data_IF_259614384668
#
_entry.id   IF_259614384668
#
_cell.length_a   1.000
_cell.length_b   1.000
_cell.length_c   1.000
_cell.angle_alpha   90.00
_cell.angle_beta   90.00
_cell.angle_gamma   90.00
#
_symmetry.space_group_name_H-M   'P 1'
#
loop_
_entity.id
_entity.type
_entity.pdbx_description
1 polymer ?
#
# COMPACT_ATOMS: atom_id res chain seq x y z
N UNK A 1 33.88 19.18 -71.25
CA UNK A 1 33.64 17.28 -71.74
C UNK A 1 33.92 16.41 -71.05
N UNK A 2 35.20 16.27 -70.77
CA UNK A 2 35.62 14.75 -70.15
C UNK A 2 36.03 15.66 -68.61
N UNK A 3 35.97 16.79 -68.44
CA UNK A 3 35.48 17.21 -66.83
C UNK A 3 34.83 17.13 -65.99
N UNK A 4 33.68 17.37 -66.97
CA UNK A 4 32.14 17.45 -66.74
C UNK A 4 31.31 15.82 -66.65
N UNK A 5 31.88 14.99 -67.62
CA UNK A 5 31.67 13.74 -67.26
C UNK A 5 32.22 13.08 -65.79
N UNK A 6 33.23 13.85 -65.60
CA UNK A 6 33.91 12.97 -64.12
C UNK A 6 33.23 13.60 -62.87
N UNK A 7 32.95 14.47 -63.38
CA UNK A 7 32.07 15.61 -61.65
C UNK A 7 30.76 14.54 -61.67
N UNK A 8 30.20 14.55 -63.06
CA UNK A 8 28.75 13.58 -63.07
C UNK A 8 28.86 12.01 -62.57
N UNK A 9 29.82 11.43 -62.87
CA UNK A 9 29.92 10.04 -62.24
C UNK A 9 29.99 10.42 -61.34
N UNK A 10 31.34 11.09 -60.71
CA UNK A 10 31.47 11.69 -59.32
C UNK A 10 30.48 11.60 -58.69
N UNK A 11 29.16 12.81 -58.95
CA UNK A 11 28.23 12.80 -58.16
C UNK A 11 27.42 11.82 -57.70
N UNK A 12 27.28 11.12 -58.95
CA UNK A 12 26.37 9.74 -59.10
C UNK A 12 26.81 8.67 -57.87
N UNK A 13 28.32 8.31 -57.97
CA UNK A 13 29.00 7.37 -57.43
C UNK A 13 28.47 8.40 -55.48
N UNK A 14 28.83 8.93 -55.36
CA UNK A 14 28.84 9.93 -53.71
C UNK A 14 26.85 9.82 -53.74
N UNK A 15 26.08 10.26 -54.61
CA UNK A 15 24.56 9.87 -54.39
C UNK A 15 24.53 8.18 -53.54
N UNK A 16 24.67 7.47 -54.51
CA UNK A 16 24.71 5.82 -54.16
C UNK A 16 25.60 5.28 -52.97
N UNK A 17 26.69 5.94 -52.70
CA UNK A 17 27.26 5.77 -51.30
C UNK A 17 26.25 6.33 -50.10
N UNK A 18 26.05 7.15 -50.59
CA UNK A 18 25.12 7.70 -49.35
C UNK A 18 23.72 7.16 -49.34
N UNK A 19 22.98 6.55 -50.07
CA UNK A 19 21.67 6.21 -50.35
C UNK A 19 21.95 4.81 -49.43
N UNK A 20 23.18 3.77 -49.90
CA UNK A 20 23.59 2.83 -49.24
C UNK A 20 23.94 2.95 -47.44
N UNK A 21 24.47 4.02 -46.89
CA UNK A 21 24.76 4.40 -45.27
C UNK A 21 23.46 4.71 -45.23
N UNK A 22 22.99 5.49 -45.71
CA UNK A 22 21.30 5.59 -45.19
C UNK A 22 20.82 4.25 -45.08
N UNK A 23 20.49 3.52 -45.95
CA UNK A 23 19.53 2.23 -45.61
C UNK A 23 20.26 1.38 -44.39
N UNK A 24 21.62 1.31 -44.13
CA UNK A 24 22.51 0.87 -43.26
C UNK A 24 22.39 1.28 -41.63
N UNK A 25 22.43 2.58 -41.95
CA UNK A 25 21.87 3.69 -40.47
C UNK A 25 20.80 3.30 -40.24
N UNK A 26 19.34 3.34 -40.88
CA UNK A 26 18.20 2.94 -40.37
C UNK A 26 18.01 1.77 -40.09
N UNK A 27 18.77 0.60 -40.87
CA UNK A 27 18.63 -0.47 -40.02
C UNK A 27 19.38 -0.92 -38.87
N UNK A 28 20.00 0.02 -38.68
CA UNK A 28 20.86 -0.38 -37.69
C UNK A 28 20.20 0.49 -36.53
N UNK A 29 19.42 1.87 -36.72
CA UNK A 29 18.49 2.32 -35.80
C UNK A 29 16.85 0.87 -35.44
N UNK A 30 17.02 0.60 -36.53
CA UNK A 30 15.59 -0.25 -36.37
C UNK A 30 15.78 -1.72 -35.23
N UNK A 31 17.65 -2.22 -35.91
CA UNK A 31 17.81 -3.12 -34.59
C UNK A 31 18.18 -2.89 -33.36
N UNK A 32 18.63 -1.55 -33.06
CA UNK A 32 18.72 -0.85 -31.88
C UNK A 32 17.11 -0.80 -30.82
N UNK A 33 16.15 0.03 -31.59
CA UNK A 33 15.20 -0.16 -31.14
C UNK A 33 13.94 -0.82 -30.71
N UNK A 34 14.60 -2.05 -31.86
CA UNK A 34 13.46 -3.64 -31.77
C UNK A 34 14.08 -4.56 -30.14
N UNK A 35 15.62 -4.42 -29.96
CA UNK A 35 16.58 -4.90 -28.96
C UNK A 35 16.17 -3.87 -27.94
N UNK A 36 16.17 -2.72 -27.75
CA UNK A 36 16.10 -1.89 -26.65
C UNK A 36 14.51 -1.90 -25.89
N UNK A 37 13.25 -1.93 -27.14
CA UNK A 37 11.75 -2.31 -26.48
C UNK A 37 12.06 -3.40 -26.31
N UNK A 38 12.78 -4.73 -26.90
CA UNK A 38 12.45 -6.03 -25.95
C UNK A 38 13.41 -6.27 -24.68
N UNK A 39 14.30 -5.78 -24.61
CA UNK A 39 15.11 -5.49 -23.48
C UNK A 39 14.35 -4.80 -22.13
N UNK A 40 13.59 -3.98 -22.78
CA UNK A 40 12.89 -2.78 -21.71
C UNK A 40 11.28 -3.83 -21.02
N UNK A 41 11.06 -4.51 -21.84
CA UNK A 41 10.00 -5.72 -22.07
C UNK A 41 10.39 -6.40 -20.99
N UNK A 42 11.42 -7.35 -21.30
CA UNK A 42 12.08 -8.52 -20.71
C UNK A 42 12.45 -7.76 -19.01
N UNK A 43 12.72 -6.74 -18.93
CA UNK A 43 13.11 -6.11 -17.64
C UNK A 43 11.57 -6.23 -16.68
N UNK A 44 10.58 -5.60 -17.24
CA UNK A 44 9.51 -5.56 -16.60
C UNK A 44 8.54 -7.08 -16.56
N UNK A 45 8.64 -7.54 -17.37
CA UNK A 45 8.25 -8.97 -16.99
C UNK A 45 8.71 -9.85 -16.05
N UNK A 46 10.04 -9.79 -16.46
CA UNK A 46 10.74 -10.15 -14.48
C UNK A 46 10.30 -9.51 -13.55
N UNK A 47 10.81 -8.39 -13.56
CA UNK A 47 10.18 -7.62 -12.33
C UNK A 47 8.51 -7.56 -11.83
N UNK A 48 7.96 -8.02 -12.33
CA UNK A 48 6.41 -8.23 -12.72
C UNK A 48 6.49 -9.83 -11.94
N UNK A 49 7.17 -10.64 -12.52
CA UNK A 49 7.39 -12.20 -12.17
C UNK A 49 8.08 -12.27 -10.68
N UNK A 50 8.83 -11.35 -9.91
CA UNK A 50 9.50 -11.17 -9.15
C UNK A 50 8.59 -11.08 -8.23
N UNK A 51 7.98 -9.88 -8.60
CA UNK A 51 6.13 -9.17 -7.80
C UNK A 51 5.53 -10.25 -6.67
N UNK A 52 4.90 -10.81 -8.13
CA UNK A 52 3.76 -11.77 -8.26
C UNK A 52 4.31 -13.27 -7.41
N UNK A 53 5.62 -14.02 -7.29
CA UNK A 53 6.51 -14.59 -6.76
C UNK A 53 6.47 -14.24 -5.13
N UNK A 54 6.76 -13.47 -5.24
CA UNK A 54 6.96 -12.40 -3.57
C UNK A 54 5.71 -12.38 -3.04
N UNK A 55 4.46 -11.84 -3.69
CA UNK A 55 3.19 -11.84 -3.06
C UNK A 55 2.19 -13.47 -2.70
N UNK A 56 3.26 -13.86 -3.67
CA UNK A 56 2.31 -15.53 -3.63
C UNK A 56 3.24 -16.24 -2.36
N UNK A 57 4.20 -16.43 -2.09
CA UNK A 57 5.28 -16.49 -0.95
C UNK A 57 4.46 -15.86 0.36
N UNK A 58 4.12 -14.45 0.50
CA UNK A 58 3.95 -13.41 1.40
C UNK A 58 2.09 -14.76 1.65
N UNK A 59 1.46 -14.76 0.70
CA UNK A 59 0.16 -15.65 0.84
C UNK A 59 0.25 -16.77 1.33
N UNK A 60 1.15 -17.63 1.09
CA UNK A 60 1.51 -18.95 1.66
C UNK A 60 1.87 -18.49 3.26
N UNK A 61 2.86 -17.90 3.50
CA UNK A 61 3.43 -17.47 4.86
C UNK A 61 2.14 -17.22 6.54
N UNK A 62 1.30 -16.35 5.62
CA UNK A 62 0.19 -15.68 6.14
C UNK A 62 -1.03 -17.38 6.63
N UNK A 63 -0.80 -17.92 5.21
CA UNK A 63 -2.34 -18.60 5.69
C UNK A 63 -1.31 -19.86 6.81
N UNK A 64 -0.77 -20.38 6.91
CA UNK A 64 0.16 -21.39 7.19
C UNK A 64 0.08 -21.71 8.82
N UNK A 65 -0.05 -20.96 9.41
CA UNK A 65 -0.13 -21.25 11.12
C UNK A 65 -0.47 -19.84 11.94
N UNK A 66 -2.11 -19.46 11.51
CA UNK A 66 -2.69 -18.36 12.45
C UNK A 66 -3.46 -19.21 13.63
N UNK A 67 -2.92 -19.56 14.51
CA UNK A 67 -3.55 -20.29 15.58
C UNK A 67 -4.09 -19.89 16.43
N UNK A 68 -5.86 -19.31 16.47
CA UNK A 68 -5.98 -18.39 17.34
C UNK A 68 -6.38 -18.85 19.15
N UNK A 69 -5.41 -18.40 20.22
CA UNK A 69 -5.48 -18.46 21.32
C UNK A 69 -7.05 -18.67 21.56
N UNK A 70 -8.10 -18.30 21.43
CA UNK A 70 -9.68 -18.45 22.31
C UNK A 70 -10.41 -18.46 21.14
N UNK A 71 -10.98 -19.70 20.96
CA UNK A 71 -12.25 -19.62 19.88
C UNK A 71 -13.13 -18.57 19.71
N UNK A 72 -13.52 -17.69 20.59
CA UNK A 72 -14.42 -16.67 20.12
C UNK A 72 -13.80 -15.85 19.08
N UNK A 73 -12.63 -15.59 19.16
CA UNK A 73 -11.49 -14.76 17.99
C UNK A 73 -11.73 -15.36 16.78
N UNK A 74 -11.63 -16.81 16.99
CA UNK A 74 -11.84 -17.63 16.05
C UNK A 74 -12.99 -17.58 15.03
N UNK A 75 -13.88 -17.40 15.82
CA UNK A 75 -15.03 -17.51 14.87
C UNK A 75 -15.32 -16.20 14.42
N UNK A 76 -14.79 -15.04 15.30
CA UNK A 76 -15.42 -13.45 14.42
C UNK A 76 -14.20 -13.91 13.47
N UNK A 77 -13.26 -14.01 13.46
CA UNK A 77 -12.39 -13.89 12.06
C UNK A 77 -12.87 -14.77 10.75
N UNK A 78 -13.57 -15.80 11.18
CA UNK A 78 -14.31 -16.67 10.40
C UNK A 78 -15.57 -15.43 9.87
N UNK A 79 -16.23 -15.51 10.66
CA UNK A 79 -17.51 -14.48 10.44
C UNK A 79 -16.78 -12.92 9.35
N UNK A 80 -15.74 -12.25 9.93
CA UNK A 80 -15.55 -11.12 8.94
C UNK A 80 -14.84 -11.31 7.83
N UNK A 81 -13.53 -12.72 7.98
CA UNK A 81 -13.13 -13.00 6.68
C UNK A 81 -14.88 -13.53 5.61
N UNK A 82 -15.66 -14.21 6.17
CA UNK A 82 -17.15 -14.58 4.86
C UNK A 82 -17.71 -13.25 4.71
N UNK A 83 -17.77 -12.02 5.83
CA UNK A 83 -18.29 -10.69 5.17
C UNK A 83 -17.64 -9.87 4.25
N UNK A 84 -16.18 -9.91 4.35
CA UNK A 84 -15.05 -9.49 3.66
C UNK A 84 -15.39 -10.09 1.96
N UNK A 85 -15.51 -11.32 1.86
CA UNK A 85 -15.39 -11.57 0.54
C UNK A 85 -17.07 -11.33 -0.06
N UNK A 86 -17.95 -11.53 0.88
CA UNK A 86 -18.99 -11.05 0.20
C UNK A 86 -18.99 -9.44 -0.40
N UNK A 87 -18.38 -8.42 0.54
CA UNK A 87 -18.42 -7.57 0.20
C UNK A 87 -17.16 -7.29 -1.52
N UNK A 88 -16.64 -8.05 -1.60
CA UNK A 88 -15.61 -8.12 -2.48
C UNK A 88 -16.79 -8.51 -3.96
N UNK A 89 -17.24 -9.45 -3.46
CA UNK A 89 -18.48 -10.09 -4.95
C UNK A 89 -19.49 -8.70 -5.25
N UNK A 90 -19.67 -8.19 -4.28
CA UNK A 90 -20.64 -7.19 -4.30
C UNK A 90 -20.21 -6.26 -5.16
N UNK A 91 -18.87 -5.38 -4.71
CA UNK A 91 -17.94 -4.74 -5.25
C UNK A 91 -17.96 -5.44 -7.39
N UNK A 92 -17.68 -6.30 -7.30
CA UNK A 92 -17.32 -6.66 -8.60
C UNK A 92 -18.73 -6.89 -9.15
N UNK A 93 -20.01 -7.00 -8.71
CA UNK A 93 -20.96 -7.37 -9.46
C UNK A 93 -21.84 -5.70 -9.97
N UNK A 94 -21.32 -4.87 -8.84
CA UNK A 94 -21.49 -3.30 -9.43
C UNK A 94 -20.43 -2.79 -10.30
N UNK A 95 -19.28 -2.83 -10.61
CA UNK A 95 -18.25 -2.76 -11.54
C UNK A 95 -18.62 -3.66 -12.88
N UNK A 96 -19.48 -4.42 -13.32
CA UNK A 96 -19.33 -5.52 -14.16
C UNK A 96 -21.05 -5.29 -14.21
N UNK A 97 -21.99 -4.57 -14.11
CA UNK A 97 -23.69 -4.23 -14.11
C UNK A 97 -23.80 -2.75 -15.06
N UNK A 98 -23.92 -2.24 -16.02
CA UNK A 98 -24.91 -1.14 -16.21
C UNK A 98 -25.96 -0.97 -15.30
N UNK A 99 -26.04 -0.30 -14.53
CA UNK A 99 -26.90 -0.40 -13.10
C UNK A 99 -28.75 -0.04 -13.77
N UNK A 100 -29.37 -0.43 -14.41
CA UNK A 100 -30.91 -0.16 -14.49
C UNK A 100 -31.57 -0.23 -13.39
N UNK A 101 -32.21 0.92 -13.30
CA UNK A 101 -33.35 1.47 -11.84
C UNK A 101 -33.96 0.34 -11.55
N UNK A 102 -34.00 -0.83 -11.93
CA UNK A 102 -34.87 -2.09 -10.99
C UNK A 102 -34.05 -2.69 -10.46
N UNK A 103 -32.83 -2.60 -10.79
CA UNK A 103 -31.97 -3.48 -9.49
C UNK A 103 -31.65 -2.90 -8.67
N UNK A 104 -31.79 -1.43 -8.72
CA UNK A 104 -31.41 -0.26 -7.55
C UNK A 104 -32.47 -0.55 -6.13
N UNK A 105 -33.47 -0.64 -7.07
CA UNK A 105 -35.09 -0.83 -6.42
C UNK A 105 -35.02 -1.94 -5.54
N UNK A 106 -34.75 -2.80 -6.12
CA UNK A 106 -34.71 -4.38 -5.31
C UNK A 106 -33.46 -4.07 -4.59
N UNK A 107 -32.58 -4.31 -4.71
CA UNK A 107 -31.18 -3.53 -3.71
C UNK A 107 -31.92 -2.92 -2.16
N UNK A 108 -32.45 -2.01 -2.62
CA UNK A 108 -33.10 -1.16 -1.95
C UNK A 108 -34.09 -1.83 -1.20
N UNK A 109 -35.09 -2.71 -1.63
CA UNK A 109 -35.99 -3.26 -0.72
C UNK A 109 -35.16 -4.19 -0.06
N UNK A 110 -34.31 -4.42 -0.29
CA UNK A 110 -33.68 -6.11 0.40
C UNK A 110 -33.00 -5.31 1.30
N UNK A 111 -32.34 -4.41 1.40
CA UNK A 111 -31.15 -3.76 2.51
C UNK A 111 -32.62 -3.12 3.50
N UNK A 112 -33.70 -2.85 3.15
CA UNK A 112 -35.04 -2.51 3.60
C UNK A 112 -35.50 -3.26 4.82
N UNK A 113 -35.40 -4.39 3.86
CA UNK A 113 -35.86 -5.68 4.89
C UNK A 113 -35.35 -6.44 5.98
N UNK A 114 -33.88 -6.18 5.49
CA UNK A 114 -32.79 -7.04 6.04
C UNK A 114 -32.67 -5.90 7.46
N UNK A 115 -32.19 -4.91 7.29
CA UNK A 115 -32.57 -3.60 8.57
C UNK A 115 -33.45 -3.72 9.43
N UNK A 116 -35.17 -4.13 9.03
CA UNK A 116 -36.03 -4.13 9.72
C UNK A 116 -36.01 -5.67 10.38
N UNK A 117 -35.34 -6.56 9.65
CA UNK A 117 -35.14 -7.53 10.27
C UNK A 117 -34.02 -8.10 11.37
N UNK A 118 -32.97 -7.50 11.14
CA UNK A 118 -32.42 -7.16 12.41
C UNK A 118 -32.24 -6.37 13.84
N UNK A 119 -33.19 -4.91 13.41
CA UNK A 119 -34.28 -4.69 14.19
C UNK A 119 -34.91 -5.09 15.33
N UNK A 120 -35.44 -6.46 14.26
CA UNK A 120 -36.51 -7.51 15.55
C UNK A 120 -35.91 -7.93 16.47
N UNK A 121 -35.14 -8.66 15.78
CA UNK A 121 -33.93 -9.55 16.80
C UNK A 121 -33.37 -9.22 17.62
N UNK A 122 -32.97 -7.55 17.70
CA UNK A 122 -32.69 -6.98 18.89
C UNK A 122 -34.15 -6.20 19.94
N UNK A 123 -35.41 -6.32 19.26
CA UNK A 123 -36.32 -5.99 20.07
C UNK A 123 -37.16 -7.23 20.95
N UNK A 124 -36.43 -8.36 20.97
CA UNK A 124 -36.74 -9.86 21.72
C UNK A 124 -36.16 -9.40 23.39
N UNK A 125 -34.67 -8.49 23.32
CA UNK A 125 -34.56 -8.29 24.33
C UNK A 125 -34.87 -6.63 25.04
N UNK A 126 -36.57 -6.80 25.49
CA UNK A 126 -37.34 -5.93 26.42
C UNK A 126 -37.74 -4.93 25.67
N UNK A 127 -38.37 -3.89 26.19
CA UNK A 127 -39.02 -2.44 25.78
C UNK A 127 -38.17 -1.21 26.93
N UNK A 128 -37.45 -1.35 26.44
CA UNK A 128 -36.74 0.28 26.73
C UNK A 128 -37.31 1.40 27.36
N UNK A 129 -37.36 1.70 28.57
CA UNK A 129 -38.02 2.83 29.01
C UNK A 129 -37.36 4.05 27.99
N UNK A 130 -38.16 5.23 27.76
CA UNK A 130 -37.21 6.67 27.58
C UNK A 130 -36.07 6.53 28.49
N UNK A 131 -34.41 7.11 27.32
CA UNK A 131 -33.68 7.00 27.65
C UNK A 131 -33.76 7.99 28.88
N UNK A 132 -32.93 7.61 30.14
CA UNK A 132 -32.93 8.71 30.80
C UNK A 132 -31.67 9.72 30.99
N UNK A 133 -31.98 10.90 30.82
CA UNK A 133 -30.50 11.51 30.46
C UNK A 133 -29.78 11.57 31.13
N UNK A 134 -28.23 11.28 30.81
CA UNK A 134 -27.29 11.24 31.92
C UNK A 134 -27.43 11.65 33.42
N UNK A 135 -27.28 10.64 34.41
CA UNK A 135 -26.54 10.69 35.78
C UNK A 135 -25.99 9.42 35.70
N UNK A 136 -24.68 9.24 35.31
CA UNK A 136 -23.48 8.73 35.93
C UNK A 136 -23.72 8.37 37.60
N UNK A 137 -24.39 7.58 38.16
CA UNK A 137 -23.93 6.66 39.22
C UNK A 137 -23.84 4.77 38.96
N UNK A 138 -23.55 4.77 38.38
CA UNK A 138 -23.32 3.11 38.23
C UNK A 138 -22.80 2.54 39.20
N UNK A 139 -23.61 1.91 40.42
CA UNK A 139 -22.77 1.61 41.81
C UNK A 139 -21.88 0.78 41.09
N UNK A 140 -20.90 1.26 41.91
CA UNK A 140 -19.65 0.14 41.80
C UNK A 140 -19.64 -0.83 43.12
N UNK A 141 -19.58 -1.76 42.60
CA UNK A 141 -19.35 -2.66 44.23
C UNK A 141 -17.73 -2.77 44.85
N UNK A 142 -17.51 -2.20 46.05
CA UNK A 142 -16.32 -2.18 46.79
C UNK A 142 -15.95 -0.13 46.96
N UNK A 143 -14.99 -0.38 47.87
CA UNK A 143 -14.29 0.64 48.40
C UNK A 143 -13.06 0.56 48.01
N UNK A 144 -12.87 2.50 47.03
CA UNK A 144 -11.81 3.07 46.49
C UNK A 144 -10.54 2.75 47.23
N UNK A 145 -9.83 1.59 46.55
CA UNK A 145 -8.35 1.65 46.92
C UNK A 145 -6.97 2.65 47.62
N UNK A 146 -7.96 4.04 47.43
CA UNK A 146 -7.51 5.22 47.77
C UNK A 146 -7.68 6.00 48.70
N UNK A 147 -9.03 6.49 48.78
CA UNK A 147 -9.50 6.78 50.01
C UNK A 147 -10.49 5.58 51.08
N UNK A 148 -10.83 4.60 50.17
CA UNK A 148 -11.81 3.71 51.29
C UNK A 148 -13.21 3.71 51.30
N UNK A 149 -13.71 4.99 50.15
CA UNK A 149 -15.04 5.90 50.00
C UNK A 149 -15.85 4.74 48.90
N UNK A 150 -16.87 4.66 49.35
CA UNK A 150 -17.67 3.53 48.12
C UNK A 150 -18.09 4.33 46.65
N UNK A 151 -18.65 3.81 45.66
CA UNK A 151 -19.47 4.85 44.33
C UNK A 151 -18.13 5.41 43.45
N UNK A 152 -16.68 5.21 43.85
CA UNK A 152 -15.41 4.99 42.88
C UNK A 152 -14.41 4.13 42.89
N UNK A 153 -13.59 3.94 41.69
CA UNK A 153 -12.13 3.28 42.03
C UNK A 153 -11.34 4.43 42.22
N UNK A 154 -9.81 3.75 42.61
CA UNK A 154 -8.93 4.67 42.69
C UNK A 154 -8.69 5.55 41.24
N UNK A 155 -8.51 4.95 40.37
CA UNK A 155 -8.60 6.24 39.84
C UNK A 155 -9.37 7.27 39.12
N UNK A 156 -10.52 7.19 39.63
CA UNK A 156 -11.38 7.73 39.83
C UNK A 156 -11.62 8.81 40.83
N UNK A 157 -10.65 8.84 41.64
CA UNK A 157 -10.43 9.13 43.53
C UNK A 157 -10.99 10.39 43.30
N UNK A 158 -11.40 11.25 43.80
CA UNK A 158 -11.76 13.21 44.10
C UNK A 158 -10.33 13.15 44.79
N UNK A 159 -9.88 12.73 45.39
CA UNK A 159 -8.50 13.22 46.14
C UNK A 159 -7.45 12.68 46.02
N UNK A 160 -7.20 11.71 44.56
CA UNK A 160 -6.42 11.38 43.82
C UNK A 160 -5.49 12.96 42.77
N UNK A 161 -4.52 13.25 44.39
CA UNK A 161 -3.55 14.32 43.96
C UNK A 161 -3.08 14.31 41.72
N UNK A 162 -3.67 15.20 41.57
CA UNK A 162 -3.84 15.64 40.31
C UNK A 162 -2.30 14.98 39.51
N UNK A 163 -1.32 13.85 39.74
CA UNK A 163 -0.34 13.65 38.23
C UNK A 163 -1.18 12.59 37.49
N UNK A 164 -1.93 13.29 36.26
CA UNK A 164 -2.23 12.66 35.13
C UNK A 164 -1.25 13.26 34.51
N UNK A 165 -0.08 12.50 34.34
CA UNK A 165 0.63 12.27 32.84
C UNK A 165 -0.40 11.38 32.14
N UNK A 166 -0.86 12.81 30.98
CA UNK A 166 -1.43 11.88 29.71
C UNK A 166 -0.70 10.61 29.11
N UNK A 167 -0.82 9.25 29.48
CA UNK A 167 -0.86 8.29 29.05
C UNK A 167 -2.02 7.18 28.44
N UNK A 168 -2.71 8.75 27.40
CA UNK A 168 -4.43 7.91 27.02
C UNK A 168 -2.99 7.13 25.91
N UNK A 169 -3.21 5.79 25.80
CA UNK A 169 -2.29 4.45 24.85
C UNK A 169 -3.30 5.24 23.46
N UNK A 170 -2.41 6.06 22.58
CA UNK A 170 -2.68 6.14 21.30
C UNK A 170 -1.17 4.97 20.66
N UNK A 171 -0.89 4.33 21.63
CA UNK A 171 -0.14 2.96 21.04
C UNK A 171 -0.51 1.86 20.57
N UNK A 172 -1.87 1.70 20.39
CA UNK A 172 -2.82 0.73 20.07
C UNK A 172 -2.74 0.52 18.66
N UNK A 173 -3.20 1.75 18.09
CA UNK A 173 -3.96 1.87 16.56
C UNK A 173 -2.45 2.40 15.56
N UNK A 174 -1.51 2.78 16.07
CA UNK A 174 -0.57 3.19 15.24
C UNK A 174 0.42 2.04 15.36
N UNK A 175 0.79 0.93 15.77
CA UNK A 175 1.69 -0.20 15.87
C UNK A 175 1.39 -1.33 14.75
N UNK A 176 0.12 -0.95 14.37
CA UNK A 176 -0.08 -1.68 12.59
C UNK A 176 -0.08 -1.14 11.64
N UNK A 177 0.63 0.09 11.19
CA UNK A 177 0.41 0.67 10.41
C UNK A 177 1.81 0.88 10.07
N UNK A 178 2.47 0.66 11.07
CA UNK A 178 4.39 0.94 11.14
C UNK A 178 4.83 -0.82 10.72
N UNK A 179 3.99 -2.01 10.48
CA UNK A 179 4.70 -3.04 10.27
C UNK A 179 4.71 -3.64 9.07
N UNK A 180 3.42 -3.04 8.22
CA UNK A 180 2.72 -2.89 6.77
C UNK A 180 4.18 -2.03 5.54
N UNK A 181 5.04 -1.97 6.22
CA UNK A 181 6.11 -0.82 5.33
C UNK A 181 7.23 -1.47 5.00
N UNK A 182 6.86 -2.46 3.87
CA UNK A 182 8.47 -3.03 3.13
C UNK A 182 8.88 -1.96 2.29
N UNK A 183 8.52 -0.57 2.00
CA UNK A 183 8.24 0.49 1.56
C UNK A 183 9.90 1.24 2.19
N UNK A 184 9.46 0.68 3.67
CA UNK A 184 10.91 1.36 4.35
C UNK A 184 12.43 0.96 4.25
N UNK A 185 12.62 -0.38 4.03
CA UNK A 185 14.09 -0.88 3.49
C UNK A 185 14.80 -0.33 2.32
N UNK A 186 13.79 0.24 1.02
CA UNK A 186 14.61 0.24 -0.15
C UNK A 186 15.14 1.43 -0.28
N UNK A 187 14.04 2.34 0.69
CA UNK A 187 14.60 3.70 0.26
C UNK A 187 16.17 3.95 1.46
N UNK A 188 15.58 3.49 2.64
CA UNK A 188 17.19 3.06 3.23
C UNK A 188 18.25 2.37 2.52
N UNK A 189 18.44 1.81 1.66
CA UNK A 189 19.66 1.63 1.14
C UNK A 189 19.94 1.87 0.19
N UNK A 190 19.25 3.13 -0.64
CA UNK A 190 19.31 3.69 -1.74
C UNK A 190 19.90 5.03 -1.28
N UNK A 191 19.24 5.47 -0.06
CA UNK A 191 20.20 6.60 0.70
C UNK A 191 21.77 6.23 1.05
N UNK A 192 22.39 5.10 1.35
CA UNK A 192 23.68 4.95 1.90
C UNK A 192 24.33 4.22 1.00
N UNK A 193 23.80 3.63 -0.58
CA UNK A 193 24.59 3.84 -1.76
C UNK A 193 24.52 5.00 -2.78
N UNK A 194 24.03 6.25 -2.49
CA UNK A 194 24.24 7.36 -2.98
C UNK A 194 25.29 8.09 -1.81
N UNK A 195 24.90 7.85 -0.67
CA UNK A 195 26.16 8.40 0.53
C UNK A 195 27.20 8.05 -0.14
N UNK A 196 27.67 6.37 0.02
CA UNK A 196 28.77 6.08 -0.60
C UNK A 196 29.24 6.56 -1.83
N UNK A 197 28.62 6.81 -2.76
CA UNK A 197 29.35 7.25 -3.95
C UNK A 197 29.44 8.87 -3.91
N UNK A 198 29.29 9.36 -3.09
CA UNK A 198 29.24 10.77 -2.96
C UNK A 198 30.61 10.81 -2.16
N UNK A 199 30.52 10.21 -1.20
CA UNK A 199 31.79 9.86 -0.56
C UNK A 199 32.93 9.71 -1.64
N UNK A 200 33.16 8.81 -2.29
CA UNK A 200 33.59 8.28 -3.30
C UNK A 200 34.05 9.64 -4.51
N UNK A 201 33.44 10.52 -4.61
CA UNK A 201 33.04 11.53 -5.70
C UNK A 201 33.98 12.58 -4.57
N UNK A 202 33.87 12.72 -3.96
CA UNK A 202 34.93 13.58 -2.83
C UNK A 202 36.04 13.45 -2.53
N UNK A 203 36.63 12.41 -2.22
CA UNK A 203 37.65 11.85 -2.56
C UNK A 203 38.62 11.73 -3.62
N UNK A 204 38.03 11.60 -4.70
CA UNK A 204 38.72 11.41 -6.33
C UNK A 204 38.83 13.34 -6.50
N UNK A 205 37.86 14.05 -6.13
CA UNK A 205 38.17 15.84 -6.20
C UNK A 205 39.35 16.10 -5.16
N UNK A 206 39.40 15.62 -4.20
CA UNK A 206 40.11 16.22 -3.60
C UNK A 206 41.90 15.61 -3.56
N UNK A 207 42.24 14.82 -4.35
CA UNK A 207 42.88 13.72 -5.17
C UNK A 207 43.21 14.77 -6.21
N UNK A 208 42.93 14.75 -6.73
CA UNK A 208 42.86 15.71 -8.34
C UNK A 208 43.06 17.15 -7.87
N UNK A 209 42.74 17.37 -6.83
CA UNK A 209 43.21 19.03 -6.29
C UNK A 209 44.55 19.35 -6.32
N UNK A 210 44.86 17.71 -5.17
CA UNK A 210 46.31 17.86 -4.31
C UNK A 210 47.15 17.72 -5.95
N UNK A 211 47.52 17.30 -6.78
CA UNK A 211 47.85 16.84 -7.52
C UNK A 211 47.99 17.98 -8.71
N UNK A 212 46.82 18.95 -8.70
CA UNK A 212 47.15 20.16 -9.78
C UNK A 212 47.80 20.90 -8.59
N UNK A 213 47.64 20.91 -7.37
CA UNK A 213 48.01 22.16 -6.91
C UNK A 213 49.83 21.83 -5.87
N UNK A 214 49.86 20.50 -6.20
CA UNK A 214 52.06 19.84 -6.25
C UNK A 214 52.42 20.29 -7.22
N UNK A 215 51.93 20.88 -8.37
CA UNK A 215 52.41 21.30 -9.57
C UNK A 215 52.44 22.45 -9.74
#
# INVERSE_FOLDING_TARGET
MDADIKEIIQAEVQSAILGTQDKLLNSLTSLLDTRLNGFQQNIQDSQKALSESQLAKIGETITETFKFRKRGNEEQYKHNKKVFVKVLEANSQLESENLNNDNIQTAKRKIYEDRSKANTKTKQLAPENPIPVNTNKMFRPGRCFSCSETGHWRRECPHATVQHTNKISTNMFLRNVSRSSSTSLYTKQTLRNTTSLAIHILRLIVIVFTQVYHL
#
